data_IF_303351784243
#
_entry.id   IF_303351784243
#
_cell.length_a   1.000
_cell.length_b   1.000
_cell.length_c   1.000
_cell.angle_alpha   90.00
_cell.angle_beta   90.00
_cell.angle_gamma   90.00
#
_symmetry.space_group_name_H-M   'P 1'
#
loop_
_entity.id
_entity.type
_entity.pdbx_description
1 polymer ?
#
# COMPACT_ATOMS: atom_id res chain seq x y z
N UNK A 1 25.16 -39.70 48.40
CA UNK A 1 24.11 -39.10 48.45
C UNK A 1 23.77 -37.51 48.43
N UNK A 2 24.37 -36.86 46.97
CA UNK A 2 23.61 -35.62 46.58
C UNK A 2 22.91 -35.17 45.77
N UNK A 3 21.86 -34.77 45.89
CA UNK A 3 20.64 -34.06 45.05
C UNK A 3 21.22 -32.91 45.11
N UNK A 4 21.58 -32.55 43.52
CA UNK A 4 21.94 -31.53 43.14
C UNK A 4 20.73 -30.67 42.56
N UNK A 5 20.56 -29.44 43.18
CA UNK A 5 19.17 -28.57 43.19
C UNK A 5 19.32 -27.81 41.16
N UNK A 6 18.56 -28.49 40.20
CA UNK A 6 18.66 -28.52 39.08
C UNK A 6 17.53 -27.30 38.94
N UNK A 7 16.59 -27.06 40.12
CA UNK A 7 15.35 -26.49 39.77
C UNK A 7 15.70 -24.42 40.26
N UNK A 8 17.32 -24.40 40.32
CA UNK A 8 17.43 -22.86 40.47
C UNK A 8 17.67 -22.58 39.72
N UNK A 9 18.86 -23.31 38.55
CA UNK A 9 19.83 -22.68 37.30
C UNK A 9 18.55 -22.00 36.62
N UNK A 10 17.55 -22.69 36.00
CA UNK A 10 16.60 -22.46 34.68
C UNK A 10 15.84 -21.59 35.35
N UNK A 11 15.35 -20.85 36.59
CA UNK A 11 15.01 -19.51 36.84
C UNK A 11 15.76 -18.28 36.48
N UNK A 12 16.50 -18.74 36.62
CA UNK A 12 17.93 -17.71 36.53
C UNK A 12 18.17 -17.24 35.13
N UNK A 13 18.70 -17.83 34.39
CA UNK A 13 18.82 -17.62 32.81
C UNK A 13 17.17 -17.49 32.06
N UNK A 14 15.81 -17.78 32.62
CA UNK A 14 14.72 -17.33 32.35
C UNK A 14 14.74 -15.72 32.56
N UNK A 15 15.21 -15.16 33.67
CA UNK A 15 14.78 -13.87 34.53
C UNK A 15 16.26 -13.34 33.93
N UNK A 16 17.12 -13.63 33.49
CA UNK A 16 18.72 -12.91 32.84
C UNK A 16 17.86 -12.76 31.45
N UNK A 17 17.86 -13.51 30.82
CA UNK A 17 16.92 -13.42 29.30
C UNK A 17 15.57 -12.06 29.21
N UNK A 18 15.22 -12.30 30.09
CA UNK A 18 14.14 -10.92 30.13
C UNK A 18 14.55 -9.68 30.38
N UNK A 19 15.91 -9.72 31.29
CA UNK A 19 16.38 -8.68 31.96
C UNK A 19 17.21 -8.08 30.35
N UNK A 20 17.28 -8.81 29.45
CA UNK A 20 18.74 -8.40 28.01
C UNK A 20 17.38 -8.05 27.24
N UNK A 21 16.27 -7.82 27.22
CA UNK A 21 15.42 -7.59 26.29
C UNK A 21 15.19 -6.22 26.82
N UNK A 22 15.83 -5.34 26.14
CA UNK A 22 15.12 -3.83 25.87
C UNK A 22 13.71 -3.99 26.18
N UNK A 23 13.42 -2.63 26.84
CA UNK A 23 12.02 -2.55 26.66
C UNK A 23 11.86 -2.13 25.82
N UNK A 24 10.86 -3.29 25.09
CA UNK A 24 10.12 -2.93 23.91
C UNK A 24 9.49 -1.86 24.01
N UNK A 25 9.69 -0.72 23.35
CA UNK A 25 8.60 0.89 22.94
C UNK A 25 7.41 -0.04 22.41
N UNK A 26 7.39 -1.10 21.96
CA UNK A 26 5.84 -0.99 20.53
C UNK A 26 6.05 -2.53 20.49
N UNK A 27 4.46 -2.84 20.81
CA UNK A 27 4.04 -4.10 20.58
C UNK A 27 3.57 -4.52 19.22
N UNK A 28 3.98 -5.37 17.99
CA UNK A 28 4.19 -4.96 16.99
C UNK A 28 2.85 -6.30 16.41
N UNK A 29 3.30 -7.11 17.30
CA UNK A 29 2.19 -8.14 17.26
C UNK A 29 0.51 -7.48 17.46
N UNK A 30 0.40 -6.84 18.57
CA UNK A 30 -0.52 -6.43 19.14
C UNK A 30 -1.27 -5.35 18.29
N UNK A 31 0.16 -4.79 17.43
CA UNK A 31 -0.27 -3.75 16.60
C UNK A 31 -1.05 -4.39 15.15
N UNK A 32 -0.40 -5.01 14.73
CA UNK A 32 -0.63 -5.69 13.41
C UNK A 32 -2.18 -6.55 13.41
N UNK A 33 -2.84 -7.28 14.97
CA UNK A 33 -3.88 -7.60 15.03
C UNK A 33 -5.14 -6.33 15.30
N UNK A 34 -4.77 -5.86 15.70
CA UNK A 34 -5.87 -4.83 16.09
C UNK A 34 -5.98 -3.84 14.69
N UNK A 35 -5.21 -3.60 13.88
CA UNK A 35 -5.30 -3.04 12.98
C UNK A 35 -5.67 -4.16 11.70
N UNK A 36 -5.52 -5.19 11.52
CA UNK A 36 -6.40 -5.78 11.09
C UNK A 36 -7.84 -6.32 11.16
N UNK A 37 -8.32 -6.39 12.20
CA UNK A 37 -9.50 -6.61 12.86
C UNK A 37 -10.11 -5.19 13.09
N UNK A 38 -9.65 -4.06 13.16
CA UNK A 38 -10.70 -3.31 12.51
C UNK A 38 -10.72 -2.87 11.15
N UNK A 39 -10.24 -3.52 10.28
CA UNK A 39 -10.19 -3.66 8.81
C UNK A 39 -11.26 -4.32 8.33
N UNK A 40 -11.39 -5.63 8.73
CA UNK A 40 -12.23 -6.51 8.76
C UNK A 40 -13.87 -6.07 9.20
N UNK A 41 -13.59 -5.10 10.24
CA UNK A 41 -14.87 -4.50 11.22
C UNK A 41 -15.79 -3.74 10.38
N UNK A 42 -14.98 -2.81 9.61
CA UNK A 42 -14.84 -1.71 8.51
C UNK A 42 -15.57 -2.40 7.18
N UNK A 43 -14.93 -3.26 6.74
CA UNK A 43 -15.40 -4.29 5.78
C UNK A 43 -16.84 -5.25 6.21
N UNK A 44 -17.24 -5.11 7.04
CA UNK A 44 -18.34 -5.90 7.23
C UNK A 44 -19.63 -4.68 7.76
N UNK A 45 -19.15 -3.40 8.45
CA UNK A 45 -20.08 -2.49 8.50
C UNK A 45 -20.37 -1.82 7.04
N UNK A 46 -19.56 -2.03 6.04
CA UNK A 46 -20.07 -1.06 4.69
C UNK A 46 -20.37 -1.92 4.00
N UNK A 47 -20.75 -3.15 3.84
CA UNK A 47 -21.29 -4.30 3.14
C UNK A 47 -20.79 -4.21 1.87
N UNK A 48 -19.59 -3.69 1.29
CA UNK A 48 -19.32 -3.64 -0.35
C UNK A 48 -17.90 -3.71 0.16
N UNK A 49 -16.87 -2.77 -0.77
CA UNK A 49 -15.96 -2.58 -1.11
C UNK A 49 -15.35 -1.43 -0.05
N UNK A 50 -14.36 -1.90 0.48
CA UNK A 50 -13.65 -0.54 1.17
C UNK A 50 -12.23 -0.10 0.64
N UNK A 51 -12.24 0.63 -0.24
CA UNK A 51 -10.76 1.59 -0.54
C UNK A 51 -10.20 2.23 0.69
N UNK A 52 -8.77 1.61 0.53
CA UNK A 52 -7.78 2.22 1.51
C UNK A 52 -6.59 3.06 0.81
N UNK A 53 -6.43 3.99 1.30
CA UNK A 53 -4.92 4.58 0.84
C UNK A 53 -3.92 4.06 1.69
N UNK A 54 -2.73 3.69 1.12
CA UNK A 54 -1.30 3.24 1.99
C UNK A 54 -0.45 4.24 1.83
N UNK A 55 -0.04 5.35 2.40
CA UNK A 55 0.91 6.18 3.10
C UNK A 55 1.93 5.59 3.12
N UNK A 56 3.29 6.08 2.37
CA UNK A 56 4.46 5.71 2.58
C UNK A 56 5.03 4.49 1.98
N UNK A 57 6.04 3.73 2.54
CA UNK A 57 6.96 2.74 2.16
C UNK A 57 5.96 1.09 2.71
N UNK A 58 5.18 0.64 1.84
CA UNK A 58 4.79 -0.66 2.52
C UNK A 58 5.79 -1.82 2.67
N UNK A 59 7.26 -1.67 1.83
CA UNK A 59 8.55 -2.79 1.72
C UNK A 59 9.79 -1.09 2.28
N UNK A 60 10.70 -1.95 3.16
CA UNK A 60 11.53 -1.23 3.51
C UNK A 60 11.11 0.00 4.26
N UNK A 61 10.24 0.50 5.50
CA UNK A 61 9.86 1.62 6.35
C UNK A 61 11.11 1.34 7.35
N UNK A 62 12.05 1.72 7.02
CA UNK A 62 13.30 1.57 8.10
C UNK A 62 13.06 3.08 8.73
N UNK A 63 12.38 4.00 8.29
CA UNK A 63 12.34 5.22 9.42
C UNK A 63 11.31 5.28 10.56
N UNK A 64 10.15 4.29 10.52
CA UNK A 64 9.47 3.87 11.56
C UNK A 64 9.92 3.03 12.68
N UNK A 65 11.16 2.01 11.91
CA UNK A 65 11.36 0.87 13.11
C UNK A 65 12.77 1.74 13.92
N UNK A 66 13.47 3.22 13.08
CA UNK A 66 14.74 3.43 13.59
C UNK A 66 14.30 4.43 14.62
N UNK A 67 12.81 5.32 14.78
CA UNK A 67 12.26 5.87 15.85
C UNK A 67 11.23 5.45 16.81
N UNK A 68 10.75 3.85 16.23
CA UNK A 68 9.51 3.22 17.10
C UNK A 68 10.62 1.63 17.61
N UNK A 69 11.53 1.63 18.88
CA UNK A 69 11.85 0.52 19.43
C UNK A 69 10.66 -0.74 18.99
N UNK A 70 11.21 -1.81 18.52
CA UNK A 70 10.30 -3.08 18.24
C UNK A 70 9.09 -2.67 17.28
N UNK A 71 8.94 -1.36 16.49
CA UNK A 71 8.31 -1.81 15.17
C UNK A 71 9.20 -2.60 14.39
N UNK A 72 8.60 -2.93 13.14
CA UNK A 72 9.02 -3.55 12.40
C UNK A 72 8.96 -2.60 11.08
N UNK A 73 10.12 -3.01 9.99
CA UNK A 73 9.86 -2.03 8.36
C UNK A 73 8.63 -2.92 7.88
N UNK A 74 8.31 -3.90 7.87
CA UNK A 74 7.52 -4.59 7.15
C UNK A 74 5.83 -4.98 7.63
N UNK A 75 6.13 -4.15 8.44
CA UNK A 75 4.82 -4.39 9.38
C UNK A 75 3.29 -3.92 8.26
N UNK A 76 3.44 -3.28 8.08
CA UNK A 76 2.66 -3.21 6.55
C UNK A 76 1.89 -4.06 5.83
N UNK A 77 3.13 -4.66 5.28
CA UNK A 77 2.93 -5.44 4.57
C UNK A 77 2.54 -6.95 5.18
N UNK A 78 2.71 -6.85 6.60
CA UNK A 78 2.58 -8.38 7.58
C UNK A 78 0.99 -8.36 7.69
N UNK A 79 0.32 -6.81 7.55
CA UNK A 79 -0.95 -6.40 8.36
C UNK A 79 -1.69 -6.70 6.52
N UNK A 80 -1.16 -6.59 5.57
CA UNK A 80 -1.87 -6.48 4.44
C UNK A 80 -1.89 -8.36 3.85
N UNK A 81 -0.86 -9.28 4.39
CA UNK A 81 -0.75 -10.61 4.57
C UNK A 81 -1.79 -11.16 5.32
N UNK A 82 -2.38 -10.52 6.33
CA UNK A 82 -3.46 -10.93 6.89
C UNK A 82 -4.64 -10.67 6.71
N UNK A 83 -4.62 -10.51 5.53
CA UNK A 83 -6.29 -9.79 4.59
C UNK A 83 -5.92 -10.27 3.30
N UNK A 84 -4.84 -11.37 3.07
CA UNK A 84 -4.51 -11.11 1.00
C UNK A 84 -5.57 -11.96 1.00
N UNK A 85 -6.70 -12.80 1.51
CA UNK A 85 -7.48 -13.24 0.39
C UNK A 85 -8.44 -12.25 0.21
N UNK A 86 -8.70 -11.22 1.04
CA UNK A 86 -9.69 -10.55 0.52
C UNK A 86 -9.21 -8.63 -0.37
N UNK A 87 -7.70 -8.82 -0.05
CA UNK A 87 -7.20 -7.35 -0.72
C UNK A 87 -6.86 -7.55 -2.07
N UNK A 88 -6.71 -6.85 -2.52
CA UNK A 88 -6.45 -6.07 -4.00
C UNK A 88 -5.84 -4.88 -4.15
N UNK A 89 -4.61 -5.09 -4.93
CA UNK A 89 -3.30 -4.09 -4.80
C UNK A 89 -3.84 -2.99 -6.00
N UNK A 90 -4.11 -1.71 -6.02
CA UNK A 90 -4.12 -1.17 -7.15
C UNK A 90 -3.32 -0.13 -7.03
N UNK A 91 -2.46 -0.24 -8.02
CA UNK A 91 -0.93 0.83 -7.94
C UNK A 91 -1.23 2.44 -8.60
N UNK A 92 -1.02 3.56 -7.65
CA UNK A 92 -1.59 4.74 -8.70
C UNK A 92 0.39 5.48 -9.12
N UNK A 93 0.82 5.92 -10.38
CA UNK A 93 1.50 6.72 -10.45
C UNK A 93 1.68 7.39 -11.71
N UNK A 94 1.80 8.86 -11.29
CA UNK A 94 1.50 10.21 -12.21
C UNK A 94 1.78 10.15 -13.41
N UNK A 95 1.43 10.35 -14.31
CA UNK A 95 1.72 10.46 -15.88
C UNK A 95 2.97 11.55 -15.85
N UNK A 96 3.09 12.29 -15.16
CA UNK A 96 4.34 13.37 -15.04
C UNK A 96 5.12 12.65 -14.35
N UNK A 97 5.26 11.66 -13.61
CA UNK A 97 6.25 11.49 -12.64
C UNK A 97 7.04 10.37 -13.89
N UNK A 98 6.34 9.69 -14.72
CA UNK A 98 6.52 8.83 -15.76
C UNK A 98 7.58 9.59 -16.46
N UNK A 99 6.81 10.85 -17.03
CA UNK A 99 7.16 11.46 -18.29
C UNK A 99 9.08 12.08 -17.35
N UNK A 100 8.68 13.10 -16.40
CA UNK A 100 9.95 13.32 -15.90
C UNK A 100 10.97 12.64 -15.68
N UNK A 101 10.77 11.19 -16.00
CA UNK A 101 11.72 9.95 -14.94
C UNK A 101 11.90 10.56 -13.58
N UNK A 102 11.18 10.57 -12.58
CA UNK A 102 11.03 11.62 -11.25
C UNK A 102 11.42 9.84 -10.99
N UNK A 103 12.61 10.13 -9.75
CA UNK A 103 13.07 8.48 -9.06
C UNK A 103 12.85 9.05 -7.55
N UNK A 104 12.94 7.79 -7.46
CA UNK A 104 12.93 6.95 -6.04
C UNK A 104 14.29 7.76 -5.35
N UNK A 105 14.39 8.79 -4.28
CA UNK A 105 15.60 9.13 -3.69
C UNK A 105 16.40 8.08 -3.22
N UNK A 106 15.83 6.80 -2.54
CA UNK A 106 16.31 6.15 -1.60
C UNK A 106 16.97 4.90 -2.57
N UNK A 107 16.45 4.45 -3.53
CA UNK A 107 17.04 3.38 -4.21
C UNK A 107 17.59 3.88 -5.87
N UNK A 108 17.22 4.85 -6.08
CA UNK A 108 17.48 6.08 -7.80
C UNK A 108 16.75 5.41 -8.81
N UNK A 109 15.81 4.55 -8.70
CA UNK A 109 14.85 3.91 -10.21
C UNK A 109 13.54 4.86 -10.16
N UNK A 110 13.53 5.02 -11.25
CA UNK A 110 12.33 5.52 -11.85
C UNK A 110 10.82 4.88 -11.27
N UNK A 111 10.30 6.05 -11.27
CA UNK A 111 8.70 5.83 -10.88
C UNK A 111 8.22 4.32 -11.37
N UNK A 112 7.76 4.63 -12.80
CA UNK A 112 7.56 3.45 -13.88
C UNK A 112 8.38 2.06 -13.73
N UNK A 113 9.63 1.76 -13.33
CA UNK A 113 10.71 0.88 -12.73
C UNK A 113 9.97 0.31 -11.43
N UNK A 114 9.74 1.53 -10.30
CA UNK A 114 9.47 1.16 -9.52
C UNK A 114 7.91 0.37 -9.30
N UNK A 115 7.35 0.92 -10.04
CA UNK A 115 5.70 0.44 -10.17
C UNK A 115 6.12 -1.59 -10.53
N UNK A 116 6.95 -1.67 -12.03
CA UNK A 116 7.01 -3.32 -12.05
C UNK A 116 7.98 -3.70 -10.87
N UNK A 117 8.97 -3.26 -10.03
CA UNK A 117 9.27 -3.90 -9.09
C UNK A 117 8.31 -3.92 -7.79
N UNK A 118 7.12 -3.28 -7.68
CA UNK A 118 6.19 -3.30 -6.52
C UNK A 118 5.09 -4.34 -7.14
N UNK A 119 4.96 -4.59 -8.32
CA UNK A 119 4.36 -6.00 -8.62
C UNK A 119 4.57 -7.01 -8.93
N UNK A 120 5.96 -7.45 -8.79
CA UNK A 120 6.74 -8.29 -8.67
C UNK A 120 6.70 -9.13 -7.05
N UNK A 121 7.10 -7.81 -6.25
CA UNK A 121 7.22 -8.24 -4.64
C UNK A 121 5.58 -8.24 -4.39
N UNK A 122 4.58 -7.40 -4.68
CA UNK A 122 3.57 -7.98 -4.37
C UNK A 122 2.97 -9.28 -4.56
N UNK A 123 3.56 -9.55 -5.84
CA UNK A 123 3.05 -11.27 -6.45
C UNK A 123 4.29 -12.21 -5.67
N UNK A 124 5.17 -12.13 -5.54
CA UNK A 124 5.94 -13.18 -4.65
C UNK A 124 5.44 -13.26 -3.78
N UNK A 125 5.04 -12.41 -2.63
CA UNK A 125 4.02 -12.44 -0.96
C UNK A 125 3.16 -13.10 -1.16
N UNK A 126 2.21 -13.19 -2.74
CA UNK A 126 0.68 -13.92 -2.62
C UNK A 126 -0.02 -12.42 -2.83
N UNK A 127 0.43 -11.95 -2.82
CA UNK A 127 -0.89 -10.64 -2.68
C UNK A 127 -0.97 -10.66 -3.70
N UNK A 128 -2.63 -10.32 -4.65
CA UNK A 128 -3.16 -9.95 -6.12
C UNK A 128 -3.21 -9.07 -6.16
N UNK A 129 -2.72 -8.26 -7.26
CA UNK A 129 -2.08 -7.39 -8.18
C UNK A 129 -3.17 -6.81 -8.74
N UNK A 130 -4.11 -6.16 -9.00
CA UNK A 130 -5.63 -6.16 -10.05
C UNK A 130 -4.88 -5.23 -11.01
N UNK A 131 -4.58 -3.86 -10.69
CA UNK A 131 -4.29 -2.78 -11.83
C UNK A 131 -3.33 -1.75 -11.66
N UNK A 132 -2.91 -1.05 -12.32
CA UNK A 132 -1.82 -0.36 -12.34
C UNK A 132 -3.33 1.28 -12.70
N UNK A 133 -3.07 2.12 -12.30
CA UNK A 133 -3.68 3.23 -12.78
C UNK A 133 -2.42 4.48 -13.06
N UNK A 134 -2.64 5.23 -14.08
CA UNK A 134 -1.94 6.21 -14.19
C UNK A 134 -2.61 8.01 -14.00
N UNK A 135 -2.69 8.33 -13.29
CA UNK A 135 -3.27 9.76 -12.57
C UNK A 135 -2.53 10.96 -13.17
N UNK A 136 -3.32 11.85 -13.02
CA UNK A 136 -2.77 13.42 -13.86
C UNK A 136 -2.85 13.33 -15.59
N UNK A 137 -3.22 12.23 -15.79
CA UNK A 137 -3.11 12.30 -17.47
C UNK A 137 -3.40 13.11 -18.00
N UNK A 138 -2.90 13.20 -19.18
CA UNK A 138 -3.10 14.36 -19.81
C UNK A 138 -2.38 13.94 -21.67
N UNK A 139 -2.40 13.29 -22.24
CA UNK A 139 -1.88 12.08 -23.48
C UNK A 139 -0.44 12.06 -23.20
N UNK A 140 0.68 12.39 -22.26
CA UNK A 140 1.71 12.20 -22.64
C UNK A 140 2.64 10.77 -23.08
N UNK A 141 3.15 10.50 -23.80
CA UNK A 141 3.40 9.55 -24.95
C UNK A 141 4.34 8.78 -23.95
N UNK A 142 5.09 9.04 -22.92
CA UNK A 142 5.78 8.41 -22.12
C UNK A 142 4.95 7.02 -21.83
N UNK A 143 3.37 7.94 -20.66
CA UNK A 143 2.64 7.59 -20.31
C UNK A 143 1.85 6.02 -21.04
N UNK A 144 1.30 6.62 -21.93
CA UNK A 144 0.88 5.68 -23.16
C UNK A 144 2.09 4.42 -23.41
N UNK A 145 3.37 4.45 -23.68
CA UNK A 145 4.25 3.83 -23.75
C UNK A 145 4.43 3.02 -22.28
N UNK A 146 4.00 3.01 -21.07
CA UNK A 146 4.03 2.46 -20.09
C UNK A 146 2.78 2.02 -19.78
N UNK A 147 2.08 1.99 -20.62
CA UNK A 147 0.53 1.65 -20.23
C UNK A 147 0.68 0.11 -21.26
N UNK A 148 1.57 0.65 -22.39
CA UNK A 148 1.45 -0.55 -23.56
C UNK A 148 2.59 -1.54 -23.15
N UNK A 149 3.27 -1.32 -22.22
CA UNK A 149 4.24 -2.33 -22.00
C UNK A 149 3.73 -3.07 -20.83
N UNK A 150 2.72 -2.37 -19.19
CA UNK A 150 1.99 -2.95 -18.42
C UNK A 150 1.22 -3.86 -19.26
N UNK A 151 0.92 -3.79 -20.04
CA UNK A 151 -0.63 -5.02 -20.79
C UNK A 151 0.48 -6.04 -21.57
N UNK A 152 1.66 -5.56 -21.95
CA UNK A 152 2.64 -7.21 -22.17
C UNK A 152 2.78 -7.37 -21.47
N UNK A 153 3.11 -7.37 -20.04
CA UNK A 153 2.77 -7.86 -19.32
C UNK A 153 1.77 -8.70 -18.09
N UNK A 154 0.63 -8.29 -18.95
CA UNK A 154 -0.61 -9.03 -18.40
C UNK A 154 -0.80 -8.00 -17.53
N UNK A 155 -0.57 -7.08 -16.97
CA UNK A 155 -1.16 -5.75 -16.39
C UNK A 155 -1.93 -5.01 -16.34
N UNK A 156 -3.45 -4.75 -16.26
CA UNK A 156 -4.13 -4.24 -16.48
C UNK A 156 -3.61 -2.62 -16.17
N UNK A 157 -4.10 -1.56 -17.14
CA UNK A 157 -4.15 -0.34 -16.87
C UNK A 157 -5.09 0.99 -16.99
N UNK A 158 -5.10 1.63 -16.26
CA UNK A 158 -6.23 2.36 -16.24
C UNK A 158 -5.62 4.19 -16.23
N UNK A 159 -6.69 4.72 -16.85
CA UNK A 159 -6.45 6.72 -17.33
C UNK A 159 -7.32 7.22 -15.97
N UNK A 160 -6.71 8.05 -15.02
CA UNK A 160 -7.36 9.03 -14.19
C UNK A 160 -6.77 10.49 -14.82
N UNK A 161 -7.55 11.45 -15.62
CA UNK A 161 -7.38 12.46 -15.47
C UNK A 161 -6.76 13.47 -14.85
N UNK A 162 -6.46 14.28 -15.61
CA UNK A 162 -5.93 15.94 -14.51
C UNK A 162 -7.24 16.35 -14.62
N UNK A 163 -7.13 17.21 -13.11
CA UNK A 163 -9.21 17.86 -13.11
C UNK A 163 -8.98 19.05 -12.74
N UNK A 164 -8.85 20.14 -13.83
CA UNK A 164 -8.55 21.39 -13.09
C UNK A 164 -9.11 21.81 -11.87
N UNK A 165 -8.14 22.83 -10.41
CA UNK A 165 -8.52 23.28 -9.87
C UNK A 165 -8.72 22.29 -8.33
N UNK A 166 -8.46 21.34 -8.68
CA UNK A 166 -8.07 19.79 -7.75
C UNK A 166 -6.96 20.15 -6.39
N UNK A 167 -7.70 20.13 -5.47
CA UNK A 167 -8.94 19.49 -4.47
C UNK A 167 -9.58 20.21 -4.77
N UNK A 168 -9.38 21.81 -4.81
CA UNK A 168 -10.30 22.97 -4.51
C UNK A 168 -11.86 22.85 -5.19
N UNK A 169 -11.90 22.78 -6.51
CA UNK A 169 -13.18 22.86 -7.34
C UNK A 169 -13.96 21.78 -7.20
N UNK A 170 -14.77 21.77 -6.10
CA UNK A 170 -15.60 20.30 -5.59
C UNK A 170 -16.30 20.48 -6.52
N UNK A 171 -17.19 21.19 -7.15
CA UNK A 171 -18.64 20.77 -8.22
C UNK A 171 -18.04 20.16 -9.71
N UNK A 172 -16.62 20.66 -9.92
CA UNK A 172 -15.94 19.91 -11.49
C UNK A 172 -15.50 18.48 -10.99
N UNK A 173 -14.58 18.37 -9.95
CA UNK A 173 -14.23 16.84 -9.34
C UNK A 173 -15.33 15.91 -9.35
N UNK A 174 -16.50 16.21 -8.21
CA UNK A 174 -17.71 15.07 -8.27
C UNK A 174 -18.62 15.54 -9.38
N UNK A 175 -17.98 15.93 -10.71
CA UNK A 175 -18.97 15.59 -12.25
C UNK A 175 -18.55 14.58 -13.34
N UNK A 176 -19.14 14.66 -14.36
CA UNK A 176 -19.41 14.00 -15.77
C UNK A 176 -17.62 14.17 -16.13
N UNK A 177 -17.29 15.21 -16.25
CA UNK A 177 -16.04 15.96 -16.50
C UNK A 177 -14.75 16.16 -15.52
N UNK A 178 -15.24 15.66 -14.23
CA UNK A 178 -14.23 15.63 -13.10
C UNK A 178 -13.89 13.60 -13.06
N UNK A 179 -14.45 13.16 -11.94
CA UNK A 179 -13.96 11.98 -12.01
C UNK A 179 -15.10 11.06 -13.08
N UNK A 180 -16.08 11.66 -13.25
CA UNK A 180 -16.58 10.94 -14.57
C UNK A 180 -15.99 10.81 -15.81
N UNK A 181 -15.18 11.30 -15.84
CA UNK A 181 -13.98 11.44 -16.96
C UNK A 181 -13.23 10.33 -17.13
N UNK A 182 -12.89 9.70 -15.54
CA UNK A 182 -11.94 8.27 -15.26
C UNK A 182 -12.39 7.46 -15.65
N UNK A 183 -11.25 6.47 -16.08
CA UNK A 183 -11.49 5.02 -16.13
C UNK A 183 -11.94 4.52 -14.88
N UNK A 184 -13.15 3.76 -14.92
CA UNK A 184 -13.51 3.16 -14.08
C UNK A 184 -12.78 1.48 -13.78
N UNK A 185 -11.94 1.68 -12.53
CA UNK A 185 -11.33 0.33 -12.07
C UNK A 185 -11.89 -0.82 -11.82
N UNK A 186 -12.11 -2.01 -12.67
CA UNK A 186 -12.79 -3.21 -12.15
C UNK A 186 -12.29 -3.64 -11.06
N UNK A 187 -12.50 -3.80 -10.13
CA UNK A 187 -12.15 -5.05 -9.09
C UNK A 187 -12.86 -5.70 -8.54
N UNK A 188 -12.13 -7.24 -7.88
CA UNK A 188 -12.71 -8.45 -7.70
C UNK A 188 -12.80 -8.65 -5.77
N UNK A 189 -12.32 -7.77 -5.36
CA UNK A 189 -12.21 -8.15 -4.22
C UNK A 189 -12.87 -7.07 -2.93
N UNK A 190 -13.26 -7.45 -1.83
CA UNK A 190 -13.72 -6.38 -0.90
C UNK A 190 -12.75 -4.94 -0.40
N UNK A 191 -11.43 -5.75 -0.07
CA UNK A 191 -10.63 -4.75 0.51
C UNK A 191 -9.58 -4.31 -0.66
N UNK A 192 -9.91 -2.93 -1.13
CA UNK A 192 -8.89 -2.67 -2.42
C UNK A 192 -8.18 -1.28 -1.39
N UNK A 193 -6.63 -1.87 -2.10
CA UNK A 193 -5.39 -1.09 -1.38
C UNK A 193 -4.84 -0.33 -2.49
N UNK A 194 -4.89 1.21 -2.38
CA UNK A 194 -4.12 1.45 -3.63
C UNK A 194 -2.85 2.31 -2.72
N UNK A 195 -1.91 2.00 -3.47
CA UNK A 195 -0.49 2.20 -3.01
C UNK A 195 0.32 3.01 -3.99
N UNK A 196 1.40 3.48 -4.07
CA UNK A 196 2.25 4.08 -5.08
C UNK A 196 3.67 3.78 -4.72
N UNK A 197 4.58 4.43 -6.31
CA UNK A 197 6.17 4.43 -5.86
C UNK A 197 6.48 5.79 -4.77
N UNK A 198 5.67 6.21 -4.66
CA UNK A 198 5.91 7.87 -4.19
C UNK A 198 4.67 8.62 -3.63
N UNK A 199 5.09 9.97 -3.10
CA UNK A 199 3.90 10.94 -2.90
C UNK A 199 3.85 11.72 -4.50
N UNK A 200 2.55 11.97 -4.33
CA UNK A 200 2.00 12.71 -5.28
C UNK A 200 1.17 12.12 -6.35
N UNK A 201 1.33 10.86 -6.54
CA UNK A 201 0.68 9.58 -7.60
C UNK A 201 -0.98 9.65 -7.48
N UNK A 202 -1.66 10.53 -6.77
CA UNK A 202 -2.63 10.16 -6.70
C UNK A 202 -3.97 9.47 -6.11
N UNK A 203 -3.37 8.68 -5.12
CA UNK A 203 -3.79 7.96 -4.44
C UNK A 203 -5.39 8.27 -3.94
N UNK A 204 -5.09 9.17 -3.27
CA UNK A 204 -6.64 9.43 -2.72
C UNK A 204 -7.73 10.17 -3.79
N UNK A 205 -7.20 10.40 -4.77
CA UNK A 205 -8.20 10.87 -5.73
C UNK A 205 -8.62 9.63 -6.63
N UNK A 206 -7.69 8.41 -6.50
CA UNK A 206 -8.37 6.96 -7.01
C UNK A 206 -9.55 6.35 -6.20
N UNK A 207 -8.98 6.49 -4.82
CA UNK A 207 -10.12 6.10 -3.87
C UNK A 207 -11.15 6.70 -4.37
N UNK A 208 -11.29 8.34 -4.40
CA UNK A 208 -12.72 9.19 -4.20
C UNK A 208 -13.04 8.76 -5.64
N UNK A 209 -12.23 8.51 -6.98
CA UNK A 209 -13.05 8.43 -8.31
C UNK A 209 -14.07 7.29 -8.57
N UNK A 210 -13.28 6.06 -7.51
CA UNK A 210 -13.65 5.03 -7.84
C UNK A 210 -15.35 4.76 -6.82
N UNK A 211 -15.02 5.54 -5.81
CA UNK A 211 -16.43 6.07 -5.08
C UNK A 211 -18.00 6.62 -5.70
N UNK A 212 -17.03 7.64 -6.40
CA UNK A 212 -17.53 8.27 -7.66
C UNK A 212 -18.55 7.55 -8.51
N UNK A 213 -17.78 5.88 -9.40
CA UNK A 213 -18.08 4.97 -10.06
C UNK A 213 -19.16 4.31 -9.63
N UNK A 214 -19.13 3.97 -8.37
CA UNK A 214 -19.86 3.10 -7.74
C UNK A 214 -21.17 3.80 -7.11
N UNK A 215 -21.15 4.93 -7.20
CA UNK A 215 -22.53 5.54 -6.14
C UNK A 215 -23.15 6.71 -7.13
#
# INVERSE_FOLDING_TARGET
MHEVDEGVTINKNVKERETKMGKIGFDNEKYLNMQSEHIRERMAQFGGKLYMEFGGKLFDDYHASRVLPGFQPDSKLQMLLKLKDQAEIVIAVSASAIDQHKKRGDIGITYDQEVLRLIDLFRSVGLYVGSVVITQYQGQQSADGFIKRLGDLGVAAYRHYMIEGYPANIPLIVSEDGFGKNDYIPTERSLIVVTAPGPGSGKMATCLSQLYHEH
#
